data_IF_012736234197
#
_entry.id   IF_012736234197
#
_cell.length_a   1.000
_cell.length_b   1.000
_cell.length_c   1.000
_cell.angle_alpha   90.00
_cell.angle_beta   90.00
_cell.angle_gamma   90.00
#
_symmetry.space_group_name_H-M   'P 1'
#
loop_
_entity.id
_entity.type
_entity.pdbx_description
1 polymer ?
#
# COMPACT_ATOMS: atom_id res chain seq x y z
N UNK A 1 2.92 -6.68 -0.66
CA UNK A 1 3.10 -6.33 -2.67
C UNK A 1 4.27 -7.09 -2.85
N UNK A 2 4.25 -7.49 -4.16
CA UNK A 2 5.42 -8.26 -5.34
C UNK A 2 5.37 -7.44 -6.11
N UNK A 3 6.79 -7.30 -6.48
CA UNK A 3 7.04 -6.58 -7.71
C UNK A 3 8.84 -6.64 -7.75
N UNK A 4 9.19 -5.24 -8.83
CA UNK A 4 10.85 -5.08 -8.98
C UNK A 4 11.20 -4.98 -7.57
N UNK A 5 12.42 -5.77 -7.31
CA UNK A 5 13.20 -5.46 -6.11
C UNK A 5 12.99 -5.94 -4.94
N UNK A 6 11.71 -6.60 -5.18
CA UNK A 6 11.29 -7.41 -3.26
C UNK A 6 10.89 -9.34 -4.36
N UNK A 7 11.48 -9.76 -2.88
CA UNK A 7 11.01 -11.30 -3.48
C UNK A 7 9.97 -11.70 -3.45
N UNK A 8 9.47 -12.61 -4.35
CA UNK A 8 8.06 -13.36 -4.70
C UNK A 8 7.52 -13.64 -3.21
N UNK A 9 6.14 -13.36 -3.16
CA UNK A 9 5.43 -13.45 -1.68
C UNK A 9 5.25 -15.62 -2.02
N UNK A 10 5.26 -15.79 -0.30
CA UNK A 10 5.28 -17.17 -0.57
C UNK A 10 3.81 -17.83 -0.87
N UNK A 11 3.76 -18.89 -1.43
CA UNK A 11 2.83 -19.94 -2.86
C UNK A 11 1.26 -20.07 -2.11
N UNK A 12 1.64 -19.62 -0.99
CA UNK A 12 0.39 -19.55 0.24
C UNK A 12 -0.39 -18.38 0.20
N UNK A 13 0.04 -16.95 -0.50
CA UNK A 13 -0.82 -15.85 -1.09
C UNK A 13 -1.55 -15.87 -1.91
N UNK A 14 -2.63 -15.96 -2.21
CA UNK A 14 -3.75 -16.28 -2.98
C UNK A 14 -4.06 -14.76 -4.01
N UNK A 15 -3.54 -14.24 -3.34
CA UNK A 15 -3.42 -12.76 -4.13
C UNK A 15 -1.82 -11.80 -3.99
N UNK A 16 -1.62 -11.11 -5.25
CA UNK A 16 -0.07 -10.51 -5.14
C UNK A 16 -0.95 -8.76 -5.95
N UNK A 17 -0.45 -7.76 -4.72
CA UNK A 17 -0.36 -6.67 -5.34
C UNK A 17 0.76 -6.05 -5.74
N UNK A 18 0.39 -6.01 -7.53
CA UNK A 18 1.24 -5.83 -8.30
C UNK A 18 1.64 -4.24 -9.10
N UNK A 19 2.64 -3.72 -9.09
CA UNK A 19 3.13 -2.39 -10.30
C UNK A 19 2.35 -2.31 -11.21
N UNK A 20 1.58 -1.30 -11.59
CA UNK A 20 1.39 -1.16 -13.07
C UNK A 20 2.92 -0.62 -13.71
N UNK A 21 3.53 -0.56 -14.67
CA UNK A 21 4.68 -0.21 -15.66
C UNK A 21 4.33 1.92 -15.65
N UNK A 22 4.83 2.93 -15.12
CA UNK A 22 4.56 4.00 -15.50
C UNK A 22 4.21 4.23 -16.88
N UNK A 23 4.92 3.99 -17.70
CA UNK A 23 5.25 4.29 -19.56
C UNK A 23 4.44 3.58 -20.23
N UNK A 24 4.70 1.84 -19.49
CA UNK A 24 4.00 1.04 -20.76
C UNK A 24 2.78 0.95 -20.34
N UNK A 25 2.12 1.26 -18.96
CA UNK A 25 0.91 0.60 -18.43
C UNK A 25 0.96 -1.06 -18.28
N UNK A 26 1.93 -1.77 -18.34
CA UNK A 26 1.89 -3.11 -18.38
C UNK A 26 1.98 -3.72 -17.19
N UNK A 27 1.02 -4.62 -17.01
CA UNK A 27 1.12 -5.03 -15.35
C UNK A 27 2.64 -5.91 -15.02
N UNK A 28 2.98 -5.97 -14.05
CA UNK A 28 3.90 -6.78 -13.19
C UNK A 28 3.73 -7.72 -13.23
N UNK A 29 4.52 -8.65 -13.74
CA UNK A 29 4.09 -10.32 -13.55
C UNK A 29 5.02 -10.92 -13.10
N UNK A 30 4.90 -11.88 -11.59
CA UNK A 30 5.24 -12.59 -10.96
C UNK A 30 6.30 -13.98 -11.49
N UNK A 31 7.52 -14.29 -11.55
CA UNK A 31 7.89 -15.40 -12.05
C UNK A 31 7.89 -16.32 -10.81
N UNK A 32 7.82 -17.86 -11.35
CA UNK A 32 8.00 -19.09 -10.53
C UNK A 32 6.57 -18.83 -9.65
N UNK A 33 6.60 -19.50 -8.19
CA UNK A 33 5.49 -20.29 -7.72
C UNK A 33 4.20 -18.91 -7.68
N UNK A 34 4.85 -17.98 -7.35
CA UNK A 34 3.49 -16.71 -6.92
C UNK A 34 2.95 -16.54 -8.49
N UNK A 35 3.68 -16.82 -9.64
CA UNK A 35 2.58 -16.99 -10.79
C UNK A 35 1.01 -17.72 -10.73
N UNK A 36 0.62 -18.60 -9.57
CA UNK A 36 -0.75 -18.86 -9.56
C UNK A 36 -1.78 -18.23 -9.18
N UNK A 37 -1.15 -16.69 -8.13
CA UNK A 37 -1.73 -16.22 -7.15
C UNK A 37 -2.47 -15.15 -8.30
N UNK A 38 -3.81 -14.42 -8.25
CA UNK A 38 -4.32 -13.50 -8.45
C UNK A 38 -3.65 -12.08 -8.41
N UNK A 39 -2.85 -11.53 -9.82
CA UNK A 39 -2.61 -10.35 -9.64
C UNK A 39 -3.38 -9.10 -9.34
N UNK A 40 -3.63 -8.07 -8.61
CA UNK A 40 -3.82 -6.89 -8.52
C UNK A 40 -3.00 -5.90 -9.09
N UNK A 41 -3.63 -5.08 -10.00
CA UNK A 41 -2.61 -4.06 -10.67
C UNK A 41 -2.71 -2.98 -10.10
N UNK A 42 -1.53 -2.63 -9.71
CA UNK A 42 -1.87 -1.01 -8.60
C UNK A 42 -1.01 0.12 -9.64
N UNK A 43 -1.09 1.36 -9.68
CA UNK A 43 -0.30 2.36 -10.41
C UNK A 43 0.96 2.48 -9.28
N UNK A 44 1.89 2.69 -10.08
CA UNK A 44 3.16 2.41 -9.95
C UNK A 44 3.17 3.29 -8.28
N UNK A 45 3.13 4.41 -8.16
CA UNK A 45 3.48 5.50 -7.30
C UNK A 45 2.59 5.02 -5.83
N UNK A 46 1.52 4.24 -5.72
CA UNK A 46 0.20 3.51 -4.78
C UNK A 46 1.33 2.25 -4.42
N UNK A 47 1.86 1.32 -5.64
CA UNK A 47 2.71 0.36 -5.38
C UNK A 47 3.76 0.55 -4.10
N UNK A 48 4.63 1.96 -4.50
CA UNK A 48 6.23 1.76 -4.43
C UNK A 48 5.93 2.28 -3.07
N UNK A 49 4.58 3.31 -2.45
CA UNK A 49 3.88 3.34 -0.87
C UNK A 49 3.97 2.39 -0.46
N UNK A 50 3.20 1.42 -0.51
CA UNK A 50 3.16 0.31 -0.11
C UNK A 50 4.28 -0.84 0.05
N UNK A 51 5.17 -0.95 -0.75
CA UNK A 51 5.81 -1.71 -0.78
C UNK A 51 7.30 -1.24 0.10
N UNK A 52 7.54 -0.05 -0.14
CA UNK A 52 8.81 0.56 0.70
C UNK A 52 7.52 1.77 1.91
N UNK A 53 7.58 1.41 2.56
CA UNK A 53 6.87 2.13 3.80
C UNK A 53 8.11 2.35 4.61
N UNK A 54 8.18 3.71 3.89
CA UNK A 54 10.00 4.59 4.43
C UNK A 54 9.19 4.94 6.05
N UNK A 55 9.87 4.69 7.13
CA UNK A 55 9.62 5.20 8.76
C UNK A 55 9.82 6.28 9.05
N UNK A 56 10.66 7.19 7.98
CA UNK A 56 10.92 8.64 7.97
C UNK A 56 11.11 9.14 6.36
N UNK A 57 10.39 10.18 5.97
CA UNK A 57 10.81 10.69 4.93
C UNK A 57 12.02 11.61 4.96
N UNK A 58 12.66 11.25 3.68
CA UNK A 58 13.99 11.74 3.73
C UNK A 58 13.93 13.16 3.99
N UNK A 59 14.39 13.87 5.37
CA UNK A 59 14.71 15.54 5.30
C UNK A 59 16.03 15.30 3.67
N UNK A 60 15.74 16.14 3.31
CA UNK A 60 16.59 16.73 2.14
C UNK A 60 18.00 16.48 2.83
N UNK A 61 18.93 16.03 2.39
CA UNK A 61 20.49 16.10 3.35
C UNK A 61 20.97 17.59 2.79
N UNK A 62 20.35 18.15 2.06
CA UNK A 62 20.92 19.70 2.12
C UNK A 62 19.77 20.55 3.27
N UNK A 63 19.23 20.26 4.21
CA UNK A 63 18.14 21.02 4.95
C UNK A 63 17.33 21.21 4.19
N UNK A 64 16.15 22.88 5.33
CA UNK A 64 15.31 23.34 4.95
C UNK A 64 15.94 23.87 3.67
N UNK A 65 15.23 24.56 2.21
CA UNK A 65 15.55 25.64 1.91
C UNK A 65 16.02 27.01 2.48
N UNK A 66 16.97 27.44 1.94
CA UNK A 66 17.21 29.13 2.59
C UNK A 66 16.41 30.10 2.41
N UNK A 67 15.70 30.60 3.54
CA UNK A 67 15.10 32.00 3.11
C UNK A 67 15.28 32.64 2.35
N UNK A 68 14.35 33.00 1.18
CA UNK A 68 14.42 33.84 -0.12
C UNK A 68 15.22 32.70 -1.21
N UNK A 69 15.49 31.88 -1.36
CA UNK A 69 15.69 30.87 -2.39
C UNK A 69 14.19 30.14 -3.12
N UNK A 70 13.72 30.43 -4.19
CA UNK A 70 12.51 30.42 -4.87
C UNK A 70 13.20 28.78 -5.56
N UNK A 71 11.88 27.78 -5.65
CA UNK A 71 11.97 26.31 -6.35
C UNK A 71 11.25 26.65 -7.81
N UNK A 72 12.14 26.79 -8.49
CA UNK A 72 11.49 26.27 -10.02
C UNK A 72 10.30 24.95 -10.10
N UNK A 73 10.44 23.77 -9.30
CA UNK A 73 9.79 22.49 -9.02
C UNK A 73 8.85 23.36 -8.15
N UNK A 74 7.43 22.83 -8.52
CA UNK A 74 6.43 22.98 -7.20
C UNK A 74 7.11 21.79 -6.27
N UNK A 75 7.07 21.72 -4.58
CA UNK A 75 7.39 21.08 -3.73
C UNK A 75 6.51 19.61 -3.93
N UNK A 76 7.25 18.48 -4.10
CA UNK A 76 5.94 17.38 -4.07
C UNK A 76 5.15 17.35 -3.25
N UNK A 77 3.64 17.35 -3.23
CA UNK A 77 2.97 16.98 -2.18
C UNK A 77 3.38 16.15 -1.65
N UNK A 78 4.16 16.18 -0.23
CA UNK A 78 4.36 15.28 0.91
C UNK A 78 3.10 15.35 1.30
N UNK A 79 2.42 14.38 0.82
CA UNK A 79 1.46 12.76 1.43
C UNK A 79 2.23 12.67 2.94
N UNK A 80 2.07 13.61 3.86
CA UNK A 80 2.71 13.34 5.04
C UNK A 80 2.10 11.99 5.78
N UNK A 81 1.37 11.58 4.94
CA UNK A 81 0.59 10.32 5.86
C UNK A 81 0.90 9.21 4.79
N UNK A 82 1.42 7.46 5.21
CA UNK A 82 1.31 6.34 4.43
C UNK A 82 -0.13 7.05 3.74
N UNK A 83 0.05 6.19 2.64
CA UNK A 83 -0.76 5.38 1.62
C UNK A 83 -1.51 4.37 2.66
N UNK A 84 -3.27 4.64 3.40
CA UNK A 84 -4.16 3.72 3.99
C UNK A 84 -5.34 3.21 3.54
N UNK A 85 -5.49 2.29 3.13
CA UNK A 85 -7.37 2.08 2.91
C UNK A 85 -8.24 2.49 4.10
N UNK A 86 -8.57 3.33 3.48
CA UNK A 86 -10.13 4.09 4.52
C UNK A 86 -10.64 2.69 4.95
N UNK A 87 -10.41 3.26 6.62
CA UNK A 87 -10.86 2.30 6.70
C UNK A 87 -12.09 1.70 7.36
N UNK A 88 -13.34 2.70 7.15
CA UNK A 88 -14.41 2.96 6.95
C UNK A 88 -15.14 1.91 5.89
N UNK A 89 -14.47 1.96 4.53
CA UNK A 89 -14.33 1.47 2.74
C UNK A 89 -13.95 -0.62 3.82
N UNK A 90 -12.88 -0.19 3.90
CA UNK A 90 -11.98 -1.44 4.16
C UNK A 90 -12.83 -2.49 4.96
N UNK A 91 -13.25 -2.38 6.31
CA UNK A 91 -14.26 -2.75 7.04
C UNK A 91 -15.61 -2.65 6.46
N UNK A 92 -16.46 -2.20 6.04
CA UNK A 92 -17.66 -2.76 4.93
C UNK A 92 -17.58 -3.72 3.92
N UNK A 93 -15.93 -3.88 3.36
CA UNK A 93 -15.77 -4.42 2.32
C UNK A 93 -15.80 -5.99 2.88
N UNK A 94 -14.86 -5.83 3.97
CA UNK A 94 -14.63 -7.18 4.65
C UNK A 94 -15.61 -8.21 5.00
N UNK A 95 -16.76 -7.16 5.70
CA UNK A 95 -17.80 -7.65 6.50
C UNK A 95 -18.95 -8.27 5.62
N UNK A 96 -18.65 -8.17 4.08
CA UNK A 96 -19.46 -9.14 2.88
C UNK A 96 -18.54 -9.66 2.20
N UNK A 97 -17.37 -10.60 2.88
CA UNK A 97 -16.94 -11.24 2.36
C UNK A 97 -17.26 -12.65 2.72
N UNK A 98 -17.90 -13.72 2.06
CA UNK A 98 -18.32 -14.82 2.61
C UNK A 98 -17.43 -15.85 3.43
N UNK A 99 -15.87 -15.40 2.92
CA UNK A 99 -15.26 -15.77 3.98
C UNK A 99 -14.89 -15.40 5.22
N UNK A 100 -15.47 -13.97 5.83
CA UNK A 100 -15.54 -13.53 6.99
C UNK A 100 -15.91 -14.52 8.13
N UNK A 101 -16.50 -15.48 7.69
CA UNK A 101 -16.91 -16.68 8.43
C UNK A 101 -15.67 -17.61 8.93
N UNK A 102 -14.45 -17.46 8.14
CA UNK A 102 -13.19 -18.16 9.13
C UNK A 102 -13.18 -17.10 10.26
N UNK A 103 -12.61 -18.18 10.90
CA UNK A 103 -12.09 -17.80 12.25
C UNK A 103 -10.90 -16.35 12.20
N UNK A 104 -10.06 -16.39 11.91
CA UNK A 104 -8.97 -15.36 11.15
C UNK A 104 -9.54 -14.36 10.73
N UNK A 105 -10.36 -14.02 9.87
CA UNK A 105 -10.89 -13.40 9.51
C UNK A 105 -11.62 -12.54 10.13
N UNK A 106 -12.53 -12.82 11.10
CA UNK A 106 -13.33 -12.41 11.92
C UNK A 106 -12.70 -11.55 13.25
N UNK A 107 -11.46 -12.32 13.85
CA UNK A 107 -10.44 -11.63 14.59
C UNK A 107 -9.68 -10.39 14.08
N UNK A 108 -9.64 -10.72 12.45
CA UNK A 108 -9.07 -9.07 11.83
C UNK A 108 -10.48 -7.77 12.18
N UNK A 109 -11.56 -8.59 11.60
CA UNK A 109 -12.60 -7.34 11.71
C UNK A 109 -12.53 -6.93 13.01
N UNK A 110 -12.75 -8.00 14.30
CA UNK A 110 -13.46 -7.29 15.30
C UNK A 110 -12.41 -6.33 16.10
N UNK A 111 -10.95 -6.30 16.02
CA UNK A 111 -9.96 -5.66 15.95
C UNK A 111 -9.88 -4.23 15.14
N UNK A 112 -10.05 -4.23 13.88
CA UNK A 112 -10.42 -2.79 13.20
C UNK A 112 -12.19 -2.38 14.09
N UNK A 113 -12.64 -3.24 14.42
CA UNK A 113 -13.80 -2.76 14.74
C UNK A 113 -13.06 -1.73 16.16
N UNK A 114 -12.46 -2.39 16.88
CA UNK A 114 -12.04 -1.62 18.20
C UNK A 114 -10.88 -0.43 17.86
N UNK A 115 -10.32 -0.73 17.00
CA UNK A 115 -9.60 0.45 16.32
C UNK A 115 -10.52 1.62 16.16
N UNK A 116 -11.36 1.38 15.51
CA UNK A 116 -12.08 2.45 14.88
C UNK A 116 -13.22 3.19 15.95
N UNK A 117 -13.36 2.21 16.95
CA UNK A 117 -13.67 3.00 18.06
C UNK A 117 -13.16 4.02 18.69
N UNK A 118 -12.10 3.31 18.88
CA UNK A 118 -10.94 4.16 19.81
C UNK A 118 -10.11 5.77 18.98
N UNK A 119 -10.37 5.71 17.78
CA UNK A 119 -10.23 6.79 17.05
C UNK A 119 -11.40 7.97 17.14
N UNK A 120 -12.52 7.34 17.57
CA UNK A 120 -13.67 8.60 17.33
C UNK A 120 -13.75 9.63 18.81
N UNK A 121 -13.14 8.22 19.87
CA UNK A 121 -13.22 9.13 20.65
C UNK A 121 -11.69 9.54 21.65
#
# INVERSE_FOLDING_TARGET
PAGPGRPAPDADAGILLVPVHPQTGETWAPAGPAASAYPVPLPFGVWLWLAFPDPYPPVPASGGMPEGVLRDDPPLQRLFHPFRADPGTFHHTLARLPAVRSPWLREILDHLTQDLRARLF
#
